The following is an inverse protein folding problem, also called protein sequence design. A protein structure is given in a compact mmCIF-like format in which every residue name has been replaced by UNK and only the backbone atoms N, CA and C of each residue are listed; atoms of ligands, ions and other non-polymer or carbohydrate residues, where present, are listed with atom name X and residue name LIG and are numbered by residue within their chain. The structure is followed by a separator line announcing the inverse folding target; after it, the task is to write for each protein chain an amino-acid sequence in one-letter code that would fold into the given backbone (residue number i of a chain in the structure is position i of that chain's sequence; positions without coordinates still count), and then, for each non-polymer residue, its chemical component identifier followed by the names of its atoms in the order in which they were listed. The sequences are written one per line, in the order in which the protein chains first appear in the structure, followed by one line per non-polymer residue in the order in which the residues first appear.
data_IF_121629535175
#
_entry.id   IF_121629535175
#
_cell.length_a   1.000
_cell.length_b   1.000
_cell.length_c   1.000
_cell.angle_alpha   90.00
_cell.angle_beta   90.00
_cell.angle_gamma   90.00
#
_symmetry.space_group_name_H-M   'P 1'
#
loop_
_entity.id
_entity.type
_entity.pdbx_description
1 polymer ?
#
# COMPACT_ATOMS: atom_id res chain seq x y z
N UNK A 1 0.19 -12.54 6.75
CA UNK A 1 1.32 -13.97 7.20
C UNK A 1 2.47 -13.70 5.99
N UNK A 2 3.42 -14.51 6.13
CA UNK A 2 4.59 -14.81 4.88
C UNK A 2 4.42 -16.19 4.42
N UNK A 3 4.24 -16.27 3.50
CA UNK A 3 4.42 -17.84 2.68
C UNK A 3 5.68 -17.70 1.80
N UNK A 4 6.71 -18.87 2.16
CA UNK A 4 7.86 -19.09 1.77
C UNK A 4 8.30 -20.04 1.41
N UNK A 5 8.77 -20.54 0.32
CA UNK A 5 9.41 -21.73 0.18
C UNK A 5 11.19 -21.68 -0.04
N UNK A 6 11.71 -20.86 0.78
CA UNK A 6 12.84 -20.04 0.43
C UNK A 6 13.25 -19.18 -0.47
N UNK A 7 12.90 -19.82 -1.94
CA UNK A 7 13.18 -19.04 -3.31
C UNK A 7 11.75 -18.34 -3.80
N UNK A 8 10.43 -18.42 -3.28
CA UNK A 8 9.55 -18.20 -3.68
C UNK A 8 8.78 -17.32 -2.38
N UNK A 9 9.13 -16.00 -1.98
CA UNK A 9 8.61 -15.74 -0.72
C UNK A 9 7.51 -14.73 -1.05
N UNK A 10 6.13 -14.91 -0.07
CA UNK A 10 5.04 -13.92 -0.52
C UNK A 10 4.52 -13.74 0.16
N UNK A 11 3.49 -12.57 0.83
CA UNK A 11 2.78 -12.27 2.01
C UNK A 11 1.26 -11.85 1.62
N UNK A 12 0.12 -12.06 2.59
CA UNK A 12 -0.76 -11.98 2.74
C UNK A 12 -1.37 -11.67 3.78
N UNK A 13 -2.33 -10.38 3.87
CA UNK A 13 -3.21 -10.26 4.87
C UNK A 13 -3.66 -11.43 5.85
N UNK A 14 -3.73 -11.03 7.01
CA UNK A 14 -4.65 -11.95 7.89
C UNK A 14 -5.71 -11.89 8.09
N UNK A 15 -6.43 -12.95 7.83
CA UNK A 15 -7.77 -13.25 7.92
C UNK A 15 -8.11 -14.30 8.17
N UNK A 16 -9.48 -14.78 8.75
CA UNK A 16 -10.09 -16.33 8.83
C UNK A 16 -9.64 -17.09 7.87
N UNK A 17 -9.63 -18.68 8.25
CA UNK A 17 -9.72 -19.07 6.54
C UNK A 17 -9.96 -19.43 5.67
N UNK A 18 -11.61 -19.22 5.81
CA UNK A 18 -12.65 -19.01 5.07
C UNK A 18 -12.67 -17.76 3.79
N UNK A 19 -11.39 -17.26 4.66
CA UNK A 19 -11.26 -15.56 3.98
C UNK A 19 -10.05 -15.20 3.24
N UNK A 20 -9.71 -16.58 3.22
CA UNK A 20 -7.90 -16.50 2.59
C UNK A 20 -8.12 -16.17 1.01
N UNK A 21 -7.86 -14.98 0.64
CA UNK A 21 -7.96 -15.44 -0.90
C UNK A 21 -6.76 -15.76 -1.64
N UNK A 22 -6.26 -16.51 -2.33
CA UNK A 22 -4.87 -16.54 -2.83
C UNK A 22 -4.64 -15.74 -3.97
N UNK A 23 -5.62 -15.02 -4.55
CA UNK A 23 -5.31 -13.50 -5.71
C UNK A 23 -4.77 -12.34 -4.89
N UNK A 24 -4.59 -12.20 -3.56
CA UNK A 24 -4.13 -11.15 -2.89
C UNK A 24 -2.47 -11.72 -2.23
N UNK A 25 -2.00 -13.26 -2.63
CA UNK A 25 -1.11 -13.70 -2.16
C UNK A 25 0.13 -12.77 -2.93
N UNK A 26 1.12 -11.46 -2.70
CA UNK A 26 2.02 -10.94 -3.43
C UNK A 26 3.23 -10.98 -2.94
N UNK A 27 3.78 -10.69 -4.29
CA UNK A 27 5.29 -10.91 -4.24
C UNK A 27 5.67 -9.83 -3.93
N UNK A 28 6.83 -9.10 -3.07
CA UNK A 28 7.50 -7.86 -3.16
C UNK A 28 8.67 -7.94 -4.34
N UNK A 29 8.62 -6.38 -4.98
CA UNK A 29 9.22 -5.84 -5.75
C UNK A 29 10.25 -4.71 -5.04
N UNK A 30 11.39 -4.21 -5.31
CA UNK A 30 12.09 -3.32 -5.11
C UNK A 30 11.64 -1.80 -5.76
N UNK A 31 12.17 -0.89 -5.69
CA UNK A 31 11.62 0.34 -6.22
C UNK A 31 11.66 0.59 -7.81
N UNK A 32 12.46 -0.19 -8.38
CA UNK A 32 12.67 -0.60 -9.93
C UNK A 32 11.85 -1.67 -10.20
N UNK A 33 10.97 -2.03 -9.76
CA UNK A 33 9.74 -3.43 -9.41
C UNK A 33 10.99 -4.60 -10.57
N UNK A 34 11.59 -4.68 -9.25
CA UNK A 34 12.30 -5.98 -9.48
C UNK A 34 11.62 -7.07 -8.38
N UNK A 35 11.30 -8.33 -8.91
CA UNK A 35 10.69 -9.30 -7.43
C UNK A 35 11.74 -9.27 -6.66
N UNK A 36 11.67 -9.45 -5.22
CA UNK A 36 12.18 -9.94 -4.33
C UNK A 36 11.78 -11.16 -4.12
N UNK A 37 12.25 -12.23 -4.54
CA UNK A 37 11.71 -13.80 -3.80
C UNK A 37 12.08 -14.31 -2.97
N UNK A 38 13.81 -14.24 -2.94
CA UNK A 38 14.19 -15.23 -1.99
C UNK A 38 14.28 -14.61 -0.04
N UNK A 39 13.95 -15.60 0.44
CA UNK A 39 13.48 -15.43 1.97
C UNK A 39 14.67 -14.24 2.64
N UNK A 40 16.09 -14.56 2.40
CA UNK A 40 16.76 -13.66 3.06
C UNK A 40 16.37 -11.92 2.53
N UNK A 41 16.41 -12.04 1.11
CA UNK A 41 16.29 -10.60 0.76
C UNK A 41 15.00 -9.76 1.26
N UNK A 42 13.92 -10.84 1.29
CA UNK A 42 12.34 -10.18 1.62
C UNK A 42 12.52 -10.27 3.35
N UNK A 43 13.20 -10.98 4.35
CA UNK A 43 13.15 -10.13 5.19
C UNK A 43 14.23 -9.26 5.32
N UNK A 44 15.01 -8.79 4.97
CA UNK A 44 15.92 -7.60 5.14
C UNK A 44 14.75 -6.35 4.39
N UNK A 45 14.08 -6.86 3.09
CA UNK A 45 13.35 -5.56 3.00
C UNK A 45 12.22 -5.28 3.99
N UNK A 46 11.44 -6.11 4.06
CA UNK A 46 10.19 -6.11 4.38
C UNK A 46 9.92 -6.16 6.03
N UNK A 47 10.74 -7.40 6.16
CA UNK A 47 10.57 -8.01 7.66
C UNK A 47 11.64 -7.57 9.04
N UNK A 48 12.54 -6.38 8.55
CA UNK A 48 13.45 -5.20 9.36
C UNK A 48 12.32 -4.47 9.66
N UNK A 49 13.17 -4.10 11.39
CA UNK A 49 12.59 -3.09 12.03
C UNK A 49 13.36 -1.88 11.07
N UNK A 50 12.56 -0.69 10.60
CA UNK A 50 11.58 -0.16 11.12
C UNK A 50 10.46 -0.93 10.31
N UNK A 51 9.96 -1.40 9.27
CA UNK A 51 9.86 -1.40 8.10
C UNK A 51 8.33 -2.87 8.32
N UNK A 52 8.64 -3.56 9.42
CA UNK A 52 7.64 -4.71 9.73
C UNK A 52 6.55 -3.45 10.06
N UNK A 53 7.02 -2.69 11.22
CA UNK A 53 6.42 -1.58 11.83
C UNK A 53 5.52 -1.01 10.69
N UNK A 54 5.70 -0.52 9.86
CA UNK A 54 5.35 0.30 9.14
C UNK A 54 4.55 -0.06 7.52
N UNK A 55 4.78 -1.99 7.73
CA UNK A 55 3.29 -2.85 7.09
C UNK A 55 2.56 -2.72 7.47
N UNK A 56 2.49 -3.28 9.03
CA UNK A 56 1.40 -3.28 9.97
C UNK A 56 0.41 -2.43 10.25
N UNK A 57 0.90 -0.41 10.25
CA UNK A 57 0.47 0.47 10.88
C UNK A 57 0.33 1.51 9.41
N UNK A 58 1.59 1.28 8.72
CA UNK A 58 1.31 2.65 7.67
C UNK A 58 0.40 2.02 6.38
N UNK A 59 1.18 1.23 6.08
CA UNK A 59 0.80 0.52 4.74
C UNK A 59 -0.44 -1.13 5.05
N UNK A 60 -1.19 -0.94 5.80
CA UNK A 60 -2.58 -1.38 5.80
C UNK A 60 -3.27 -0.85 6.22
N UNK A 61 -4.90 -0.83 5.33
CA UNK A 61 -5.89 -0.20 5.61
C UNK A 61 -7.07 -1.59 6.01
N UNK A 62 -8.16 -1.43 7.24
CA UNK A 62 -9.19 -2.05 7.36
C UNK A 62 -10.27 -1.50 6.63
N UNK A 63 -10.87 -2.25 5.76
CA UNK A 63 -12.05 -2.32 5.48
C UNK A 63 -13.14 -2.88 6.56
N UNK A 64 -13.68 -1.85 6.65
CA UNK A 64 -15.12 -2.07 7.62
C UNK A 64 -16.17 -2.96 7.37
N UNK A 65 -16.44 -2.67 5.70
CA UNK A 65 -17.45 -3.42 5.77
C UNK A 65 -17.27 -4.84 5.47
N UNK A 66 -16.38 -5.31 5.01
CA UNK A 66 -15.60 -6.73 4.81
C UNK A 66 -15.35 -7.20 6.04
N UNK A 67 -15.26 -6.27 7.06
CA UNK A 67 -14.05 -6.69 8.23
C UNK A 67 -13.16 -7.67 7.99
N UNK A 68 -12.02 -6.68 6.96
CA UNK A 68 -11.04 -7.33 6.66
C UNK A 68 -9.95 -6.35 6.76
N UNK A 69 -8.39 -6.69 6.78
CA UNK A 69 -7.24 -5.94 6.65
C UNK A 69 -7.00 -6.30 5.38
N UNK A 70 -6.80 -5.20 4.40
CA UNK A 70 -5.96 -4.95 3.35
C UNK A 70 -4.46 -4.94 3.50
N UNK A 71 -3.45 -4.94 3.06
CA UNK A 71 -2.32 -5.01 2.98
C UNK A 71 -2.16 -4.22 1.39
N UNK A 72 -1.02 -3.08 1.51
CA UNK A 72 -0.97 -2.71 -0.03
C UNK A 72 -0.27 -3.22 -0.66
N UNK A 73 0.35 -3.33 -1.87
CA UNK A 73 1.07 -3.69 -3.01
C UNK A 73 2.40 -2.88 -3.19
N UNK A 74 3.48 -3.40 -3.13
CA UNK A 74 4.57 -2.86 -3.23
C UNK A 74 4.70 -1.29 -4.24
N UNK A 75 4.34 -1.59 -5.23
CA UNK A 75 3.93 -0.52 -5.82
C UNK A 75 3.75 0.72 -5.08
N UNK A 76 2.08 0.74 -4.87
CA UNK A 76 1.82 1.38 -3.54
C UNK A 76 2.19 1.85 -2.63
N UNK A 77 3.40 1.31 -1.65
CA UNK A 77 3.99 1.99 -0.95
C UNK A 77 4.99 2.75 -1.64
N UNK A 78 5.87 2.51 -2.83
CA UNK A 78 6.48 2.89 -3.21
C UNK A 78 6.10 4.45 -4.05
N UNK A 79 4.97 4.47 -4.22
CA UNK A 79 4.06 5.48 -4.50
C UNK A 79 3.91 6.58 -3.43
N UNK A 80 3.19 5.88 -2.32
CA UNK A 80 3.49 6.61 -0.90
C UNK A 80 4.63 7.11 -0.16
N UNK A 81 5.64 6.47 -0.43
CA UNK A 81 6.95 7.02 0.14
C UNK A 81 7.66 7.75 -0.90
N UNK A 82 7.50 7.49 -2.35
CA UNK A 82 8.12 8.60 -3.11
C UNK A 82 7.08 9.90 -3.33
N UNK A 83 5.63 10.08 -3.04
CA UNK A 83 5.19 11.13 -2.20
C UNK A 83 5.77 12.02 -1.45
N UNK A 84 5.88 11.29 -0.09
CA UNK A 84 6.18 11.99 1.13
C UNK A 84 7.67 12.35 0.96
N UNK A 85 8.53 11.86 0.24
CA UNK A 85 9.83 12.30 0.38
C UNK A 85 9.75 13.43 -0.71
N UNK A 86 9.17 13.40 -2.11
CA UNK A 86 9.07 15.12 -2.85
C UNK A 86 8.26 16.06 -1.88
N UNK A 87 7.12 15.61 -1.07
CA UNK A 87 6.58 16.72 -0.31
C UNK A 87 7.76 17.24 0.85
N UNK A 88 8.45 16.35 1.33
CA UNK A 88 9.69 17.44 2.36
C UNK A 88 10.57 17.79 1.55
N UNK A 89 10.87 17.83 -0.11
CA UNK A 89 11.37 18.25 -0.42
C UNK A 89 10.70 19.77 -1.11
N UNK A 90 9.21 19.57 -1.12
CA UNK A 90 8.44 20.67 -1.55
C UNK A 90 8.53 20.64 -3.15
N UNK A 91 8.72 19.62 -3.70
CA UNK A 91 8.77 19.31 -5.18
C UNK A 91 6.86 18.60 -5.68
N UNK A 92 7.08 19.21 -6.66
CA UNK A 92 6.05 18.22 -7.64
C UNK A 92 6.18 16.83 -8.08
N UNK A 93 4.88 16.36 -8.52
CA UNK A 93 4.99 15.22 -9.11
C UNK A 93 3.80 14.27 -9.99
N UNK A 94 3.61 12.90 -10.07
CA UNK A 94 2.61 12.57 -10.56
C UNK A 94 3.15 11.28 -10.32
N UNK A 95 2.08 10.15 -9.40
CA UNK A 95 1.81 8.68 -9.72
C UNK A 95 1.40 8.32 -10.82
N UNK A 96 1.90 7.26 -11.51
CA UNK A 96 1.20 6.89 -12.96
C UNK A 96 0.85 5.18 -12.62
N UNK A 97 -0.71 4.91 -12.29
CA UNK A 97 -0.76 3.77 -12.46
C UNK A 97 -2.39 3.35 -12.89
N UNK A 98 -2.19 2.05 -13.21
CA UNK A 98 -3.20 1.09 -14.29
C UNK A 98 -4.70 1.54 -14.13
N UNK A 99 -5.58 1.17 -14.15
CA UNK A 99 -7.30 1.01 -14.00
C UNK A 99 -7.43 0.10 -13.10
N UNK A 100 -7.95 -0.29 -12.02
CA UNK A 100 -7.97 -1.46 -11.14
C UNK A 100 -6.64 -1.72 -10.32
N UNK A 101 -6.13 -0.66 -10.07
CA UNK A 101 -4.93 -1.31 -9.07
C UNK A 101 -5.10 -0.86 -7.95
N UNK A 102 -5.91 0.09 -7.72
CA UNK A 102 -5.96 0.60 -5.94
C UNK A 102 -5.34 2.28 -5.99
N UNK A 103 -5.84 2.64 -7.11
CA UNK A 103 -5.44 4.35 -7.27
C UNK A 103 -5.87 4.79 -5.94
N UNK A 104 -7.50 4.52 -5.25
CA UNK A 104 -7.89 5.58 -4.89
C UNK A 104 -7.44 5.12 -3.15
N UNK A 105 -7.74 4.06 -2.97
CA UNK A 105 -6.57 3.39 -1.60
C UNK A 105 -5.22 4.35 -1.30
N UNK A 106 -4.44 4.44 -2.46
CA UNK A 106 -3.13 5.16 -2.46
C UNK A 106 -3.23 6.38 -1.74
N UNK A 107 -3.86 6.94 -2.88
CA UNK A 107 -3.97 8.11 -2.37
C UNK A 107 -4.51 8.90 -1.25
N UNK A 108 -6.02 8.41 -0.88
CA UNK A 108 -6.40 8.24 0.26
C UNK A 108 -5.13 8.03 1.85
N UNK A 109 -4.26 7.23 1.47
CA UNK A 109 -3.51 6.86 2.13
C UNK A 109 -1.80 8.22 2.25
N UNK A 110 -1.84 8.14 0.96
CA UNK A 110 -1.29 9.47 0.83
C UNK A 110 -1.87 10.96 1.63
N UNK A 111 -2.60 11.26 1.12
CA UNK A 111 -3.32 12.05 1.67
C UNK A 111 -3.41 12.06 3.53
N UNK A 112 -3.84 11.23 3.93
CA UNK A 112 -3.44 11.41 5.07
C UNK A 112 -2.06 11.04 5.88
N UNK A 113 -1.38 10.59 5.11
CA UNK A 113 0.25 10.34 5.32
C UNK A 113 1.12 11.78 5.09
N UNK A 114 0.52 12.45 4.28
CA UNK A 114 1.24 13.97 4.73
C UNK A 114 1.04 15.11 5.45
N UNK A 115 -0.35 14.83 6.67
CA UNK A 115 -0.85 15.43 7.54
C UNK A 115 0.35 15.09 9.03
N UNK A 116 1.17 13.89 8.60
CA UNK A 116 2.18 13.58 9.27
C UNK A 116 3.28 14.57 9.32
N UNK A 117 3.74 15.06 8.18
CA UNK A 117 4.74 15.74 8.03
C UNK A 117 4.38 17.44 8.78
N UNK A 118 5.36 17.55 9.88
CA UNK A 118 5.07 19.19 10.51
C UNK A 118 4.85 19.94 9.83
N UNK A 119 5.45 20.15 8.76
CA UNK A 119 5.17 21.73 7.76
C UNK A 119 3.70 21.73 7.08
N UNK A 120 3.06 20.82 7.24
CA UNK A 120 2.76 20.75 6.15
C UNK A 120 0.74 20.84 7.21
N UNK A 121 0.42 22.16 6.67
CA UNK A 121 -0.51 21.94 8.01
C UNK A 121 -2.15 21.87 7.19
N UNK A 122 -2.20 21.52 6.08
CA UNK A 122 -3.60 20.96 5.47
C UNK A 122 -2.88 19.92 3.54
N UNK A 123 -4.18 18.78 3.66
CA UNK A 123 -4.04 18.46 2.51
C UNK A 123 -5.67 18.60 2.15
N UNK A 124 -5.39 18.59 0.88
CA UNK A 124 -7.17 18.85 -0.21
C UNK A 124 -6.80 17.40 -1.01
N UNK A 125 -7.40 16.62 -0.88
CA UNK A 125 -7.68 15.77 -1.88
C UNK A 125 -9.16 16.12 -2.68
N UNK A 126 -8.81 15.84 -4.17
CA UNK A 126 -9.78 16.33 -4.79
C UNK A 126 -10.06 14.83 -6.14
N UNK A 127 -11.07 15.02 -6.45
CA UNK A 127 -11.79 13.90 -6.88
C UNK A 127 -12.86 14.37 -7.55
N UNK A 128 -12.87 13.40 -9.16
CA UNK A 128 -13.88 13.61 -9.99
C UNK A 128 -15.39 13.42 -9.49
N UNK A 129 -16.19 13.72 -9.35
CA UNK A 129 -17.96 13.35 -8.93
C UNK A 129 -18.17 12.09 -9.18
N UNK A 130 -18.22 11.98 -10.57
CA UNK A 130 -18.49 10.78 -11.35
C UNK A 130 -17.86 9.75 -10.94
N UNK A 131 -16.67 9.59 -10.53
CA UNK A 131 -15.75 7.99 -9.55
C UNK A 131 -16.31 8.10 -9.03
N UNK A 132 -16.58 9.58 -7.70
CA UNK A 132 -17.49 8.84 -6.32
C UNK A 132 -18.42 8.73 -6.53
N UNK A 133 -19.92 8.85 -7.54
CA UNK A 133 -21.28 8.20 -7.52
C UNK A 133 -21.10 7.08 -7.62
N UNK A 134 -19.93 6.27 -8.44
CA UNK A 134 -19.87 4.92 -9.26
C UNK A 134 -19.58 4.39 -8.23
N UNK A 135 -18.99 4.32 -7.02
CA UNK A 135 -18.40 3.88 -5.67
C UNK A 135 -19.07 3.82 -4.34
N UNK A 136 -20.19 4.90 -4.73
CA UNK A 136 -20.91 4.72 -3.71
C UNK A 136 -22.55 4.20 -3.67
N UNK A 137 -22.58 3.80 -5.51
CA UNK A 137 -23.58 3.18 -5.46
C UNK A 137 -23.63 1.44 -5.82
N UNK A 138 -22.24 1.08 -5.49
CA UNK A 138 -22.38 -0.56 -5.78
C UNK A 138 -22.20 -1.17 -4.34
N UNK A 139 -22.26 -0.19 -3.14
CA UNK A 139 -22.42 -0.93 -1.66
C UNK A 139 -23.45 -1.20 -1.68
#
# INVERSE_FOLDING_TARGET
FVVTNKVDTRYIAAARENKLNKQFLTKWVDKDNQPITSLTSFAHEVLSIPRAHQMVMQYSVIDDSKKALILLRPYQIHAIEAVQEASRQQASGYVWHTTGSGKTLTSYKVARNLLQIPSIQKTIFVVDRRDLDQQTTSS
#
